data_IF_444682207720
#
_entry.id   IF_444682207720
#
_cell.length_a   1.000
_cell.length_b   1.000
_cell.length_c   1.000
_cell.angle_alpha   90.00
_cell.angle_beta   90.00
_cell.angle_gamma   90.00
#
_symmetry.space_group_name_H-M   'P 1'
#
loop_
_entity.id
_entity.type
_entity.pdbx_description
1 polymer ?
#
# COMPACT_ATOMS: atom_id res chain seq x y z
N UNK A 1 -19.44 -3.08 -18.36
CA UNK A 1 -18.95 -2.69 -19.53
C UNK A 1 -19.83 -3.35 -21.02
N UNK A 2 -19.22 -4.73 -21.09
CA UNK A 2 -19.21 -5.49 -22.25
C UNK A 2 -20.63 -6.05 -22.73
N UNK A 3 -21.59 -6.22 -21.20
CA UNK A 3 -22.61 -7.36 -20.98
C UNK A 3 -23.91 -6.24 -21.42
N UNK A 4 -23.83 -4.74 -20.85
CA UNK A 4 -24.53 -3.53 -20.97
C UNK A 4 -24.84 -3.20 -22.25
N UNK A 5 -26.21 -2.84 -22.20
CA UNK A 5 -26.67 -1.84 -23.90
C UNK A 5 -25.89 -0.55 -23.81
N UNK A 6 -24.44 -0.65 -23.66
CA UNK A 6 -24.27 1.17 -23.67
C UNK A 6 -23.02 1.21 -25.04
N UNK A 7 -22.36 2.03 -25.29
CA UNK A 7 -22.03 2.29 -26.72
C UNK A 7 -21.24 1.85 -26.71
N UNK A 8 -20.12 1.00 -25.95
CA UNK A 8 -18.74 0.01 -25.72
C UNK A 8 -18.79 -0.89 -26.55
N UNK A 9 -20.56 -1.84 -25.78
CA UNK A 9 -21.06 -2.75 -26.89
C UNK A 9 -21.42 -2.63 -27.85
N UNK A 10 -22.46 -1.29 -28.41
CA UNK A 10 -22.66 -1.39 -29.79
C UNK A 10 -21.86 -1.01 -30.77
N UNK A 11 -20.21 -0.35 -30.14
CA UNK A 11 -19.21 -0.21 -31.50
C UNK A 11 -18.08 -1.41 -31.05
N UNK A 12 -18.30 -1.77 -29.94
CA UNK A 12 -16.89 -2.50 -29.82
C UNK A 12 -15.73 -2.20 -29.65
N UNK A 13 -15.84 -1.19 -29.19
CA UNK A 13 -14.73 -0.29 -28.89
C UNK A 13 -14.67 0.37 -27.30
N UNK A 14 -13.75 0.10 -26.75
CA UNK A 14 -13.52 0.76 -25.43
C UNK A 14 -12.14 1.92 -25.66
N UNK A 15 -12.68 3.42 -25.66
CA UNK A 15 -11.50 4.24 -25.12
C UNK A 15 -10.78 4.43 -23.83
N UNK A 16 -9.70 4.16 -23.51
CA UNK A 16 -9.37 4.08 -22.08
C UNK A 16 -8.14 5.29 -22.26
N UNK A 17 -8.27 6.16 -21.54
CA UNK A 17 -7.71 7.94 -21.76
C UNK A 17 -6.71 7.99 -20.40
N UNK A 18 -7.02 7.19 -19.24
CA UNK A 18 -6.32 7.68 -18.22
C UNK A 18 -5.18 6.59 -17.49
N UNK A 19 -5.08 5.41 -17.92
CA UNK A 19 -3.71 4.75 -18.08
C UNK A 19 -2.50 4.78 -19.25
N UNK A 20 -1.42 4.72 -19.09
CA UNK A 20 -0.60 4.93 -20.01
C UNK A 20 -0.52 3.80 -20.64
N UNK A 21 -0.42 3.62 -21.79
CA UNK A 21 0.20 2.87 -22.79
C UNK A 21 1.04 1.54 -22.82
N UNK A 22 2.05 2.07 -21.80
CA UNK A 22 3.31 0.74 -21.40
C UNK A 22 2.60 -0.17 -20.28
N UNK A 23 1.56 0.71 -19.66
CA UNK A 23 0.94 0.39 -18.05
C UNK A 23 0.15 -0.74 -18.32
N UNK A 24 -0.75 0.07 -19.77
CA UNK A 24 -2.02 -0.98 -20.04
C UNK A 24 -1.83 -2.45 -20.87
N UNK A 25 -0.43 -2.29 -21.43
CA UNK A 25 0.05 -3.68 -22.35
C UNK A 25 0.48 -4.33 -21.56
N UNK A 26 0.93 -4.05 -20.06
CA UNK A 26 1.65 -5.23 -19.27
C UNK A 26 0.05 -6.12 -18.41
N UNK A 27 -0.85 -5.12 -18.25
CA UNK A 27 -2.36 -5.18 -17.75
C UNK A 27 -2.71 -6.01 -18.93
N UNK A 28 -2.57 -5.69 -20.16
CA UNK A 28 -3.27 -6.98 -21.31
C UNK A 28 -2.72 -7.65 -21.05
N UNK A 29 -1.42 -8.29 -20.97
CA UNK A 29 -0.52 -9.33 -21.21
C UNK A 29 -0.61 -9.97 -19.70
N UNK A 30 -0.77 -9.54 -18.67
CA UNK A 30 -1.02 -10.11 -17.47
C UNK A 30 -2.58 -10.63 -17.57
N UNK A 31 -3.95 -10.20 -17.92
CA UNK A 31 -4.82 -10.70 -18.44
C UNK A 31 -5.00 -11.90 -19.50
N UNK A 32 -4.07 -12.35 -20.50
CA UNK A 32 -4.59 -12.91 -21.62
C UNK A 32 -3.38 -14.23 -20.64
N UNK A 33 -1.93 -13.89 -19.75
CA UNK A 33 -0.96 -14.94 -19.63
C UNK A 33 -1.06 -15.35 -18.15
N UNK A 34 -1.45 -14.44 -17.32
CA UNK A 34 -1.24 -14.78 -16.10
C UNK A 34 0.12 -13.80 -15.40
N UNK A 35 0.52 -13.15 -16.27
CA UNK A 35 2.30 -13.01 -15.97
C UNK A 35 2.33 -11.66 -16.28
N UNK A 36 3.27 -10.61 -15.52
CA UNK A 36 3.63 -9.16 -15.68
C UNK A 36 5.18 -9.61 -15.66
N UNK A 37 6.10 -9.23 -16.48
CA UNK A 37 7.27 -9.21 -15.98
C UNK A 37 8.26 -7.96 -16.13
N UNK A 38 7.23 -7.30 -16.11
CA UNK A 38 7.65 -5.59 -16.12
C UNK A 38 7.03 -4.87 -14.91
N UNK A 39 6.16 -5.40 -13.87
CA UNK A 39 5.88 -4.98 -13.05
C UNK A 39 7.29 -4.10 -12.12
N UNK A 40 7.71 -4.93 -11.88
CA UNK A 40 9.01 -4.10 -10.87
C UNK A 40 8.94 -2.55 -11.65
N UNK A 41 8.91 -2.33 -12.79
CA UNK A 41 9.71 -0.89 -13.26
C UNK A 41 8.32 -0.19 -13.18
N UNK A 42 7.27 -0.56 -12.81
CA UNK A 42 5.85 0.56 -13.30
C UNK A 42 4.96 -0.09 -11.61
N UNK A 43 5.53 -0.80 -10.82
CA UNK A 43 4.51 -1.24 -10.22
C UNK A 43 2.94 -0.71 -9.32
N UNK A 44 3.36 0.99 -9.29
CA UNK A 44 2.76 2.21 -8.63
C UNK A 44 1.66 1.93 -10.08
N UNK A 45 1.81 2.40 -11.38
CA UNK A 45 0.75 2.72 -11.92
C UNK A 45 0.17 1.43 -12.71
N UNK A 46 0.74 0.18 -12.69
CA UNK A 46 -0.26 -1.12 -12.51
C UNK A 46 -0.57 -1.14 -11.79
N UNK A 47 -0.63 -1.20 -10.06
CA UNK A 47 -1.40 -1.17 -9.11
C UNK A 47 -2.49 -0.49 -9.40
N UNK A 48 -2.52 1.01 -9.96
CA UNK A 48 -3.75 1.93 -10.55
C UNK A 48 -4.61 1.12 -11.05
N UNK A 49 -4.00 0.48 -12.10
CA UNK A 49 -4.99 -0.19 -13.22
C UNK A 49 -5.60 -1.65 -12.79
N UNK A 50 -4.67 -2.21 -12.02
CA UNK A 50 -5.29 -3.39 -10.97
C UNK A 50 -6.44 -3.04 -10.45
N UNK A 51 -5.89 -1.97 -9.80
CA UNK A 51 -7.79 -1.40 -8.85
C UNK A 51 -8.91 -1.12 -10.01
N UNK A 52 -7.99 -0.56 -10.42
CA UNK A 52 -9.90 0.45 -11.75
C UNK A 52 -10.26 -0.52 -12.45
N UNK A 53 -9.67 -1.60 -12.91
CA UNK A 53 -9.93 -3.23 -13.41
C UNK A 53 -10.40 -4.52 -12.61
N UNK A 54 -10.29 -4.24 -11.17
CA UNK A 54 -10.73 -5.04 -10.51
C UNK A 54 -9.67 -6.66 -10.94
N UNK A 55 -8.66 -6.39 -10.93
CA UNK A 55 -7.34 -7.57 -11.27
C UNK A 55 -7.10 -8.05 -9.99
N UNK A 56 -7.91 -8.52 -9.00
CA UNK A 56 -6.68 -8.49 -7.62
C UNK A 56 -5.75 -9.07 -7.06
N UNK A 57 -5.61 -10.54 -8.69
CA UNK A 57 -4.32 -11.16 -8.42
C UNK A 57 -3.10 -10.41 -9.33
N UNK A 58 -3.45 -9.31 -9.71
CA UNK A 58 -2.51 -8.48 -10.05
C UNK A 58 -1.69 -7.38 -9.20
N UNK A 59 -3.19 -6.83 -8.22
CA UNK A 59 -3.19 -5.99 -7.41
C UNK A 59 -2.07 -6.29 -6.72
N UNK A 60 -2.28 -7.71 -6.10
CA UNK A 60 -1.65 -8.69 -5.01
C UNK A 60 -0.39 -8.64 -5.28
N UNK A 61 0.43 -8.92 -6.72
CA UNK A 61 1.41 -8.94 -7.42
C UNK A 61 2.35 -7.44 -7.29
N UNK A 62 1.60 -6.58 -7.15
CA UNK A 62 1.86 -4.99 -7.43
C UNK A 62 2.40 -4.54 -5.75
N UNK A 63 1.35 -5.19 -4.83
CA UNK A 63 1.55 -4.53 -3.33
C UNK A 63 3.16 -5.53 -3.06
N UNK A 64 3.07 -6.52 -3.31
CA UNK A 64 4.31 -7.14 -2.82
C UNK A 64 5.65 -6.59 -3.67
N UNK A 65 5.98 -6.37 -4.83
CA UNK A 65 6.73 -5.25 -5.39
C UNK A 65 6.81 -4.10 -4.58
N UNK A 66 6.12 -3.49 -4.70
CA UNK A 66 6.00 -2.38 -3.59
C UNK A 66 6.36 -2.50 -2.05
N UNK A 67 6.26 -3.29 -1.66
CA UNK A 67 6.74 -3.15 -0.31
C UNK A 67 7.74 -4.15 -0.66
N UNK A 68 8.62 -4.76 -1.30
CA UNK A 68 10.11 -5.04 -1.36
C UNK A 68 10.82 -3.73 -1.46
N UNK A 69 10.55 -2.56 -2.54
CA UNK A 69 11.24 -1.67 -2.41
C UNK A 69 10.60 -0.51 -1.50
N UNK A 70 9.96 -0.75 -0.45
CA UNK A 70 10.08 0.38 0.27
C UNK A 70 11.55 0.53 1.38
N UNK A 71 11.22 2.04 1.68
CA UNK A 71 11.95 2.74 1.98
C UNK A 71 12.14 3.99 3.05
N UNK A 72 12.41 4.33 3.89
CA UNK A 72 12.31 5.31 4.41
C UNK A 72 11.94 6.28 3.86
N UNK A 73 12.75 6.86 2.40
CA UNK A 73 11.97 7.93 1.91
C UNK A 73 10.66 7.41 0.77
N UNK A 74 10.89 6.78 0.75
CA UNK A 74 9.32 6.05 0.08
C UNK A 74 8.02 5.83 0.87
N UNK A 75 8.36 5.21 1.98
CA UNK A 75 7.36 4.78 2.73
C UNK A 75 6.06 5.65 2.87
N UNK A 76 6.26 7.20 2.99
CA UNK A 76 5.11 8.30 3.37
C UNK A 76 4.33 7.93 1.50
N UNK A 77 4.84 8.41 0.71
CA UNK A 77 4.15 8.13 -0.70
C UNK A 77 4.05 6.84 -1.13
N UNK A 78 4.09 5.36 -0.58
CA UNK A 78 3.50 4.08 -0.54
C UNK A 78 2.56 3.83 -0.07
N UNK A 79 2.09 4.81 1.24
CA UNK A 79 1.24 4.53 2.03
C UNK A 79 -0.01 5.59 1.45
N UNK A 80 0.38 6.46 0.94
CA UNK A 80 -0.81 7.24 0.31
C UNK A 80 -1.28 6.46 -1.07
N UNK A 81 -0.53 5.97 -1.84
CA UNK A 81 -0.49 5.30 -2.89
C UNK A 81 -1.43 4.04 -2.65
N UNK A 82 -0.78 3.07 -1.31
CA UNK A 82 -1.61 1.47 -0.97
C UNK A 82 -2.98 2.31 -0.25
N UNK A 83 -3.80 3.57 0.46
CA UNK A 83 -4.54 3.83 0.46
C UNK A 83 -5.51 4.47 -0.83
N UNK A 84 -5.36 4.57 -1.40
CA UNK A 84 -5.89 5.83 -3.05
C UNK A 84 -6.43 4.05 -3.60
N UNK A 85 -5.62 2.82 -3.83
CA UNK A 85 -6.19 2.23 -4.34
C UNK A 85 -6.54 1.10 -3.54
N UNK A 86 -6.86 1.32 -2.47
CA UNK A 86 -7.27 -0.07 -1.68
C UNK A 86 -6.24 -0.88 -1.99
N UNK A 87 -5.29 -0.98 -1.57
CA UNK A 87 -4.06 -2.12 -1.43
C UNK A 87 -4.05 -2.24 0.38
N UNK A 88 -4.49 -3.03 0.92
CA UNK A 88 -4.87 -3.28 2.49
C UNK A 88 -3.42 -3.64 2.60
N UNK A 89 -3.01 -4.56 1.79
CA UNK A 89 -2.26 -5.52 2.28
C UNK A 89 -0.61 -4.49 2.66
N UNK A 90 -0.18 -4.24 1.62
CA UNK A 90 0.88 -3.00 1.25
C UNK A 90 0.54 -1.78 1.98
N UNK A 91 -0.84 -1.46 2.18
CA UNK A 91 -0.76 -0.31 3.55
C UNK A 91 -0.49 -0.98 4.61
N UNK A 92 -0.75 -1.96 5.54
CA UNK A 92 -0.71 -2.57 6.68
C UNK A 92 1.20 -3.05 6.79
N UNK A 93 1.30 -3.06 5.92
CA UNK A 93 2.88 -3.44 5.75
C UNK A 93 3.99 -2.01 5.44
N UNK A 94 3.20 -0.74 5.40
CA UNK A 94 3.89 0.13 5.15
C UNK A 94 4.12 0.54 6.22
N UNK A 95 3.08 0.46 6.80
CA UNK A 95 2.38 0.94 8.59
C UNK A 95 3.50 0.44 9.33
N UNK A 96 3.95 -1.05 9.23
CA UNK A 96 4.36 -1.93 10.41
C UNK A 96 5.98 -1.46 10.40
N UNK A 97 6.33 -1.32 8.80
CA UNK A 97 7.49 -0.93 8.54
C UNK A 97 8.14 0.44 9.39
N UNK A 98 6.69 1.36 9.08
CA UNK A 98 7.09 2.80 9.59
C UNK A 98 7.24 2.39 11.29
N UNK A 99 6.25 1.84 12.04
CA UNK A 99 5.80 1.42 13.33
C UNK A 99 7.47 0.76 13.74
N UNK A 100 7.90 -0.26 13.42
CA UNK A 100 8.76 -1.04 14.15
C UNK A 100 10.07 -0.92 13.70
N UNK A 101 10.68 0.00 13.66
CA UNK A 101 12.08 0.21 13.19
C UNK A 101 12.51 1.48 12.46
N UNK A 102 11.46 2.31 11.89
CA UNK A 102 11.71 4.00 10.96
C UNK A 102 11.14 5.09 11.35
N UNK A 103 10.53 4.69 12.23
CA UNK A 103 9.41 6.07 12.49
C UNK A 103 10.40 7.47 12.57
N UNK A 104 11.31 7.46 13.82
CA UNK A 104 11.62 8.59 13.62
C UNK A 104 12.50 9.23 12.24
N UNK A 105 12.79 8.12 11.44
CA UNK A 105 13.55 8.63 10.57
C UNK A 105 12.75 9.50 9.14
N UNK A 106 11.37 8.81 9.26
CA UNK A 106 10.08 8.66 8.07
C UNK A 106 9.85 9.71 8.56
N UNK A 107 9.87 10.00 10.01
CA UNK A 107 9.15 11.27 10.68
C UNK A 107 9.45 12.79 10.33
N UNK A 108 11.00 12.43 9.87
CA UNK A 108 11.92 13.82 9.49
C UNK A 108 11.80 13.72 8.04
N UNK A 109 11.12 13.02 7.19
CA UNK A 109 11.47 13.30 6.06
C UNK A 109 10.26 13.96 5.38
N UNK A 110 10.60 15.03 4.12
CA UNK A 110 9.53 15.98 3.22
C UNK A 110 8.27 14.94 3.42
N UNK A 111 8.50 14.02 2.66
CA UNK A 111 7.26 12.94 2.02
C UNK A 111 5.76 12.76 3.46
N UNK A 112 6.61 12.33 4.66
CA UNK A 112 5.73 12.23 5.54
C UNK A 112 5.50 13.44 6.10
N UNK A 113 5.74 14.75 6.02
CA UNK A 113 5.25 16.14 6.45
C UNK A 113 4.73 16.66 5.21
N UNK A 114 4.36 16.14 4.16
CA UNK A 114 3.66 16.42 3.30
C UNK A 114 2.10 15.40 3.71
N UNK A 115 2.54 14.65 4.11
CA UNK A 115 1.51 13.51 4.11
C UNK A 115 0.50 14.19 5.24
N UNK A 116 1.08 13.98 6.64
CA UNK A 116 0.76 15.09 7.44
C UNK A 116 -0.40 16.36 7.31
N UNK A 117 -0.19 17.03 6.04
CA UNK A 117 -1.28 17.90 5.48
C UNK A 117 -2.05 17.55 4.60
N UNK A 118 -1.91 16.61 3.45
CA UNK A 118 -2.60 16.35 2.80
C UNK A 118 -3.44 15.16 3.11
N UNK A 119 -2.99 13.87 3.70
CA UNK A 119 -3.82 12.70 4.24
C UNK A 119 -3.86 12.55 5.66
N UNK A 120 -4.22 13.66 6.78
CA UNK A 120 -4.12 13.51 8.47
C UNK A 120 -4.62 12.11 9.01
N UNK A 121 -5.30 11.17 8.05
CA UNK A 121 -6.17 10.15 8.32
C UNK A 121 -5.20 9.26 8.55
N UNK A 122 -4.23 8.88 7.60
CA UNK A 122 -3.33 7.86 7.71
C UNK A 122 -2.32 8.22 8.93
N UNK A 123 -2.49 8.89 9.34
CA UNK A 123 -1.55 9.08 10.68
C UNK A 123 -2.48 8.54 11.78
N UNK A 124 -3.67 9.05 11.63
CA UNK A 124 -4.33 8.23 12.87
C UNK A 124 -4.89 6.92 12.62
N UNK A 125 -4.36 5.72 11.71
CA UNK A 125 -4.51 4.97 11.42
C UNK A 125 -3.19 4.15 11.73
N UNK A 126 -2.26 4.80 11.04
CA UNK A 126 -0.42 4.28 11.65
C UNK A 126 -0.56 4.36 13.26
N UNK A 127 -0.81 5.19 14.16
CA UNK A 127 -0.88 5.58 15.20
C UNK A 127 -2.14 4.61 15.86
N UNK A 128 -2.99 4.53 15.76
CA UNK A 128 -4.01 3.17 15.91
C UNK A 128 -3.64 1.64 15.87
N UNK A 129 -2.82 1.60 15.06
CA UNK A 129 -1.96 0.53 14.00
C UNK A 129 -1.14 0.22 15.82
N UNK A 130 0.27 0.86 15.85
CA UNK A 130 0.94 0.92 16.69
C UNK A 130 0.44 0.89 18.69
N UNK A 131 -0.75 1.17 18.87
CA UNK A 131 -1.42 1.42 20.02
C UNK A 131 -1.70 -0.11 20.07
N UNK A 132 -2.19 -0.90 18.91
CA UNK A 132 -2.84 -2.32 19.39
C UNK A 132 -1.86 -3.25 19.00
N UNK A 133 -0.51 -2.58 18.45
CA UNK A 133 0.64 -3.69 18.88
C UNK A 133 1.06 -3.53 19.80
N UNK A 134 1.23 -2.81 20.83
CA UNK A 134 1.89 -2.51 21.93
C UNK A 134 0.98 -3.05 22.96
N UNK A 135 -0.15 -3.45 22.66
CA UNK A 135 -1.20 -4.07 23.59
C UNK A 135 -1.13 -6.09 23.63
N UNK A 136 -0.14 -6.53 22.91
CA UNK A 136 -0.07 -7.63 22.46
C UNK A 136 1.88 -8.49 23.71
N UNK A 137 2.00 -7.24 24.16
CA UNK A 137 3.31 -7.24 24.85
C UNK A 137 3.21 -7.98 26.62
N UNK A 138 3.24 -9.40 26.92
CA UNK A 138 2.67 -9.27 28.34
C UNK A 138 3.51 -8.02 29.44
N UNK A 139 2.88 -7.70 30.20
CA UNK A 139 3.16 -7.03 31.26
C UNK A 139 4.14 -7.34 31.54
N UNK A 140 5.27 -6.18 31.99
CA UNK A 140 6.71 -6.79 32.39
C UNK A 140 6.20 -6.70 34.27
N UNK A 141 6.27 -7.47 35.16
CA UNK A 141 6.12 -7.43 36.18
C UNK A 141 6.35 -6.53 37.29
N UNK A 142 5.60 -6.46 38.34
CA UNK A 142 5.90 -5.62 39.25
C UNK A 142 7.62 -5.30 39.64
N UNK A 143 8.15 -4.20 40.16
CA UNK A 143 9.46 -4.24 40.88
C UNK A 143 9.62 -5.40 42.00
N UNK A 144 10.47 -6.39 42.13
CA UNK A 144 10.87 -6.99 43.16
C UNK A 144 11.44 -6.33 44.50
N UNK A 145 10.19 -6.16 45.49
CA UNK A 145 10.51 -5.41 46.65
C UNK A 145 11.95 -6.07 47.81
N UNK A 146 12.33 -5.23 48.02
CA UNK A 146 13.91 -5.56 48.97
C UNK A 146 13.50 -6.09 50.22
N UNK A 147 13.83 -7.47 50.40
CA UNK A 147 13.63 -8.25 51.49
C UNK A 147 14.58 -7.62 52.26
N UNK A 148 14.30 -6.76 53.04
CA UNK A 148 14.54 -6.47 54.95
C UNK A 148 15.56 -7.85 55.47
N UNK A 149 16.47 -7.83 55.47
CA UNK A 149 16.74 -8.81 56.61
C UNK A 149 16.63 -8.33 58.01
N UNK A 150 16.11 -9.50 58.29
CA UNK A 150 16.19 -9.04 60.33
C UNK A 150 16.62 -10.63 60.94
#
# INVERSE_FOLDING_TARGET
MFEHEMEERKRNRVDITDVDHEVLREMLRFIYTGRAPNLDKMADDLLAAADKYALERLKVMCEEALCLSLSVETAADTLILADLHSADQLKAQTIDFINTSHATDVMDTAGWKNMISSHPHLIAEAFRALATQQQQIPPIGPPRKRVKQA
#
